data_IF_006229670534
#
_entry.id   IF_006229670534
#
_cell.length_a   1.000
_cell.length_b   1.000
_cell.length_c   1.000
_cell.angle_alpha   90.00
_cell.angle_beta   90.00
_cell.angle_gamma   90.00
#
_symmetry.space_group_name_H-M   'P 1'
#
loop_
_entity.id
_entity.type
_entity.pdbx_description
1 polymer ?
#
# COMPACT_ATOMS: atom_id res chain seq x y z
N UNK A 1 -0.08 -0.36 10.87
CA UNK A 1 -0.50 -1.63 11.21
C UNK A 1 -0.33 -3.23 10.50
N UNK A 2 0.01 -4.01 10.68
CA UNK A 2 -0.15 -5.31 9.91
C UNK A 2 -1.28 -5.47 9.01
N UNK A 3 -0.50 -6.79 8.29
CA UNK A 3 -2.01 -6.99 7.28
C UNK A 3 -2.73 -7.28 8.18
N UNK A 4 -2.99 -8.42 9.23
CA UNK A 4 -3.39 -9.58 10.10
C UNK A 4 -4.29 -8.20 10.91
N UNK A 5 -3.65 -7.09 11.33
CA UNK A 5 -4.67 -6.34 12.18
C UNK A 5 -5.17 -5.58 11.16
N UNK A 6 -4.87 -5.22 9.73
CA UNK A 6 -5.84 -4.24 8.70
C UNK A 6 -7.14 -5.20 8.21
N UNK A 7 -6.91 -6.58 8.26
CA UNK A 7 -8.29 -7.26 7.97
C UNK A 7 -8.84 -7.62 9.13
N UNK A 8 -8.54 -7.98 10.70
CA UNK A 8 -9.48 -7.88 11.77
C UNK A 8 -10.32 -6.73 11.80
N UNK A 9 -9.29 -5.86 11.67
CA UNK A 9 -10.19 -3.92 11.75
C UNK A 9 -11.12 -4.22 10.55
N UNK A 10 -11.27 -4.52 9.33
CA UNK A 10 -11.70 -4.24 8.59
C UNK A 10 -13.08 -5.35 8.57
N UNK A 11 -13.30 -6.30 9.09
CA UNK A 11 -14.06 -7.21 9.72
C UNK A 11 -14.98 -6.64 10.10
N UNK A 12 -14.89 -5.45 10.92
CA UNK A 12 -15.71 -4.89 12.11
C UNK A 12 -16.22 -3.44 11.52
N UNK A 13 -15.52 -2.87 10.73
CA UNK A 13 -15.59 -1.28 10.24
C UNK A 13 -14.64 -1.23 9.17
N UNK A 14 -15.26 -1.59 7.93
CA UNK A 14 -15.04 -2.12 6.52
C UNK A 14 -14.54 -0.37 6.03
N UNK A 15 -12.93 -0.22 5.68
CA UNK A 15 -12.30 0.52 4.91
C UNK A 15 -11.75 0.07 4.03
N UNK A 16 -11.28 0.93 3.04
CA UNK A 16 -10.35 0.54 2.19
C UNK A 16 -8.57 0.41 2.99
N UNK A 17 -7.59 -0.11 1.98
CA UNK A 17 -6.03 -0.27 2.79
C UNK A 17 -5.54 0.19 1.31
N UNK A 18 -4.44 1.50 2.30
CA UNK A 18 -3.35 1.35 1.46
C UNK A 18 -1.93 0.60 2.55
N UNK A 19 -1.46 -0.04 1.63
CA UNK A 19 -0.14 -0.65 1.89
C UNK A 19 0.82 -0.11 1.64
N UNK A 20 1.73 -0.23 2.51
CA UNK A 20 3.02 0.37 2.04
C UNK A 20 4.52 -0.44 2.40
N UNK A 21 4.25 -0.83 0.91
CA UNK A 21 5.34 -2.36 0.91
C UNK A 21 6.76 -1.61 0.77
N UNK A 22 7.62 -1.93 1.61
CA UNK A 22 9.21 -1.33 1.98
C UNK A 22 9.79 -2.58 2.02
N UNK A 23 11.74 -2.52 2.11
CA UNK A 23 12.53 -3.54 2.48
C UNK A 23 13.42 -2.45 3.52
N UNK A 24 13.94 -3.39 4.38
CA UNK A 24 15.05 -2.46 5.18
C UNK A 24 16.04 -1.79 5.02
N UNK A 25 16.24 -2.20 3.69
CA UNK A 25 17.52 -1.59 2.84
C UNK A 25 17.36 -0.32 2.24
N UNK A 26 15.96 -0.04 2.43
CA UNK A 26 15.30 0.92 0.74
C UNK A 26 15.81 2.08 1.88
N UNK A 27 16.23 3.13 1.18
CA UNK A 27 16.50 4.53 1.58
C UNK A 27 15.48 5.56 1.44
N UNK A 28 14.89 5.51 0.03
CA UNK A 28 13.68 6.00 0.29
C UNK A 28 12.23 5.57 0.91
N UNK A 29 12.25 4.68 1.39
CA UNK A 29 11.09 4.37 1.80
C UNK A 29 11.63 4.98 3.42
N UNK A 30 12.92 4.57 4.02
CA UNK A 30 12.78 5.74 5.23
C UNK A 30 12.46 7.30 4.96
N UNK A 31 13.25 7.72 4.06
CA UNK A 31 12.73 8.83 3.59
C UNK A 31 11.33 9.37 3.91
N UNK A 32 10.52 8.32 3.16
CA UNK A 32 9.49 8.83 3.38
C UNK A 32 8.79 8.98 4.42
N UNK A 33 8.94 7.63 4.84
CA UNK A 33 8.52 7.75 6.67
C UNK A 33 9.14 8.76 7.66
N UNK A 34 10.26 9.77 7.49
CA UNK A 34 10.63 10.87 8.06
C UNK A 34 9.86 12.12 7.65
N UNK A 35 9.17 12.25 6.08
CA UNK A 35 8.49 13.36 5.42
C UNK A 35 7.13 13.01 5.09
N UNK A 36 7.04 12.53 4.17
CA UNK A 36 5.86 12.65 3.62
C UNK A 36 4.46 11.82 4.66
N UNK A 37 4.97 10.99 4.48
CA UNK A 37 4.07 10.07 6.11
C UNK A 37 4.10 11.01 7.34
N UNK A 38 4.79 12.04 7.40
CA UNK A 38 4.54 12.91 8.91
C UNK A 38 3.92 13.98 8.44
N UNK A 39 3.88 14.17 7.15
CA UNK A 39 2.78 15.69 7.17
C UNK A 39 1.74 15.78 7.84
N UNK A 40 0.98 16.34 8.06
CA UNK A 40 -0.36 16.20 8.66
C UNK A 40 -1.31 16.27 8.12
N UNK A 41 -1.47 16.68 6.63
CA UNK A 41 -3.26 16.56 5.58
C UNK A 41 -2.55 14.62 5.41
N UNK A 42 -1.81 14.71 5.13
CA UNK A 42 -1.52 12.89 4.61
C UNK A 42 -1.85 12.30 5.75
N UNK A 43 -1.53 12.45 7.47
CA UNK A 43 -1.90 11.76 8.27
C UNK A 43 -3.37 11.76 8.81
N UNK A 44 -4.00 12.65 8.51
CA UNK A 44 -5.34 13.11 8.54
C UNK A 44 -6.16 12.56 7.51
N UNK A 45 -5.88 11.89 6.16
CA UNK A 45 -6.67 11.53 4.98
C UNK A 45 -6.35 10.04 5.63
N UNK A 46 -5.18 9.68 5.47
CA UNK A 46 -4.96 8.31 6.04
C UNK A 46 -5.85 7.60 6.87
N UNK A 47 -5.64 8.56 8.30
CA UNK A 47 -6.90 7.72 9.10
C UNK A 47 -8.06 8.27 8.79
N UNK A 48 -9.09 8.93 8.18
CA UNK A 48 -9.69 9.39 7.88
C UNK A 48 -10.48 7.87 6.40
N UNK A 49 -9.82 7.30 5.84
CA UNK A 49 -10.08 6.56 5.14
C UNK A 49 -9.77 5.45 4.63
N UNK A 50 -8.34 5.26 5.37
CA UNK A 50 -7.83 3.54 4.99
C UNK A 50 -7.09 3.45 6.20
N UNK A 51 -7.08 2.00 5.84
CA UNK A 51 -5.99 1.48 6.84
C UNK A 51 -4.65 1.34 6.35
N UNK A 52 -4.03 1.86 7.32
CA UNK A 52 -2.56 1.79 6.74
C UNK A 52 -1.91 0.31 6.86
N UNK A 53 -1.13 0.03 6.34
CA UNK A 53 -0.27 -1.45 6.74
C UNK A 53 0.70 -1.07 5.63
N UNK A 54 1.47 -1.31 7.28
CA UNK A 54 3.09 -1.44 6.70
C UNK A 54 3.36 -3.01 6.46
N UNK A 55 4.29 -3.17 4.90
CA UNK A 55 4.09 -4.31 4.47
C UNK A 55 5.43 -4.71 4.39
N UNK A 56 6.89 -5.62 4.86
CA UNK A 56 7.80 -5.46 4.63
C UNK A 56 8.02 -6.83 3.46
N UNK A 57 8.66 -6.38 2.33
CA UNK A 57 8.34 -7.42 1.26
C UNK A 57 9.29 -8.67 1.78
N UNK A 58 10.34 -8.52 2.24
CA UNK A 58 11.27 -9.51 2.69
C UNK A 58 10.71 -10.33 4.15
N UNK A 59 10.32 -9.85 4.57
CA UNK A 59 9.95 -10.58 5.75
C UNK A 59 9.82 -12.25 5.43
N UNK A 60 10.17 -12.87 6.50
CA UNK A 60 10.50 -14.34 6.72
C UNK A 60 9.00 -15.01 7.16
N UNK A 61 8.40 -14.20 8.18
CA UNK A 61 6.94 -14.64 8.62
C UNK A 61 6.39 -15.04 7.86
N UNK A 62 5.73 -15.79 7.94
CA UNK A 62 4.09 -16.27 7.21
C UNK A 62 2.65 -15.33 7.54
N UNK A 63 2.19 -14.91 6.40
CA UNK A 63 1.01 -13.89 6.74
C UNK A 63 0.06 -15.31 6.38
N UNK A 64 -1.33 -15.81 6.93
CA UNK A 64 -2.17 -16.42 6.65
C UNK A 64 -3.22 -15.22 6.44
N UNK A 65 -4.13 -15.39 5.50
CA UNK A 65 -5.35 -14.71 4.79
C UNK A 65 -6.06 -15.56 3.75
N UNK A 66 -7.56 -15.88 4.00
CA UNK A 66 -8.20 -16.54 3.22
C UNK A 66 -8.26 -17.73 2.96
N UNK A 67 -7.65 -18.35 3.88
CA UNK A 67 -7.26 -19.70 4.45
C UNK A 67 -5.59 -20.21 3.13
N UNK A 68 -5.13 -19.20 2.99
CA UNK A 68 -3.73 -19.31 2.63
C UNK A 68 -2.49 -18.72 3.72
N UNK A 69 -1.73 -19.41 3.00
CA UNK A 69 -0.50 -18.93 3.77
C UNK A 69 0.23 -18.51 2.83
N UNK A 70 0.93 -17.29 3.31
CA UNK A 70 1.63 -16.17 2.51
C UNK A 70 3.17 -16.88 2.51
N UNK A 71 4.18 -17.38 2.16
CA UNK A 71 5.04 -17.70 2.33
C UNK A 71 6.68 -16.92 2.37
N UNK A 72 7.36 -16.95 2.59
CA UNK A 72 8.82 -16.43 2.09
C UNK A 72 9.39 -17.19 1.17
N UNK A 73 9.81 -17.02 -0.06
CA UNK A 73 10.16 -17.69 -1.02
C UNK A 73 11.27 -16.93 -1.61
N UNK A 74 12.55 -17.81 -1.27
CA UNK A 74 13.66 -17.31 -2.48
C UNK A 74 14.02 -16.95 -3.49
N UNK A 75 14.79 -16.00 -3.87
CA UNK A 75 14.54 -15.24 -5.07
C UNK A 75 15.09 -13.27 -5.17
N UNK A 76 15.58 -12.91 -5.82
CA UNK A 76 15.91 -11.38 -6.16
C UNK A 76 17.31 -11.72 -4.73
N UNK A 77 17.80 -10.39 -4.13
CA UNK A 77 18.58 -10.25 -3.06
C UNK A 77 18.38 -11.19 -1.58
N UNK A 78 17.73 -11.07 -1.55
CA UNK A 78 16.85 -11.74 -0.09
C UNK A 78 15.65 -12.25 0.02
N UNK A 79 15.08 -12.80 -1.27
CA UNK A 79 14.16 -13.55 -1.27
C UNK A 79 12.46 -12.46 -0.71
N UNK A 80 11.55 -13.08 -0.98
CA UNK A 80 10.27 -12.36 -0.66
C UNK A 80 9.07 -12.62 -0.19
N UNK A 81 8.28 -11.96 0.78
CA UNK A 81 7.50 -12.58 0.92
C UNK A 81 6.16 -12.72 -0.26
N UNK A 82 5.25 -14.09 -0.56
CA UNK A 82 4.42 -14.22 -1.72
C UNK A 82 3.51 -13.27 -1.55
N UNK A 83 3.06 -12.53 -0.32
CA UNK A 83 1.54 -11.85 -0.64
C UNK A 83 2.30 -10.29 -1.16
N UNK A 84 3.55 -9.84 -0.97
CA UNK A 84 3.97 -8.72 -1.34
C UNK A 84 4.19 -9.19 -2.93
N UNK A 85 4.45 -9.98 -3.43
CA UNK A 85 4.71 -10.19 -5.05
C UNK A 85 3.44 -10.57 -5.61
N UNK A 86 2.17 -11.31 -4.63
CA UNK A 86 0.61 -10.96 -5.34
C UNK A 86 0.53 -9.40 -5.55
N UNK A 87 0.38 -8.97 -4.39
CA UNK A 87 -0.18 -7.32 -4.10
C UNK A 87 0.68 -6.13 -5.46
N UNK A 88 2.53 -6.47 -5.35
CA UNK A 88 2.42 -5.78 -6.18
C UNK A 88 2.60 -6.03 -8.13
N UNK A 89 1.68 -7.10 -8.38
CA UNK A 89 1.82 -7.92 -9.56
C UNK A 89 3.13 -7.86 -10.22
N UNK A 90 3.88 -8.71 -8.99
CA UNK A 90 5.25 -9.26 -9.27
C UNK A 90 6.39 -8.11 -9.72
N UNK A 91 6.19 -7.00 -9.69
CA UNK A 91 6.68 -5.68 -10.00
C UNK A 91 7.28 -4.84 -8.61
N UNK A 92 8.94 -5.87 -8.18
CA UNK A 92 9.27 -5.41 -7.34
C UNK A 92 10.30 -4.64 -7.14
N UNK A 93 10.01 -2.90 -6.88
CA UNK A 93 10.27 -2.04 -6.42
C UNK A 93 9.91 -1.40 -5.05
N UNK A 94 10.61 -0.73 -4.74
CA UNK A 94 10.80 -0.24 -3.11
C UNK A 94 11.22 1.28 -3.13
N UNK A 95 10.36 2.24 -2.57
CA UNK A 95 9.05 2.13 -1.82
C UNK A 95 7.82 1.80 -3.14
N UNK A 96 6.81 0.99 -3.09
CA UNK A 96 5.74 0.96 -3.79
C UNK A 96 4.71 0.96 -3.01
N UNK A 97 2.84 1.07 -2.96
CA UNK A 97 1.87 1.81 -2.61
C UNK A 97 0.95 0.92 -3.55
N UNK A 98 0.16 -0.07 -2.35
CA UNK A 98 -0.90 -0.67 -3.09
C UNK A 98 -2.33 -0.22 -2.12
N UNK A 99 -3.29 0.62 -3.18
CA UNK A 99 -4.32 0.52 -2.41
C UNK A 99 -5.44 -0.14 -3.19
N UNK A 100 -6.12 -0.79 -1.67
CA UNK A 100 -7.53 -1.66 -2.26
C UNK A 100 -8.54 -1.39 -1.67
N UNK A 101 -9.80 -1.93 -2.41
CA UNK A 101 -10.90 -1.65 -1.82
C UNK A 101 -11.38 -1.86 -0.44
N UNK A 102 -12.45 -1.82 0.07
CA UNK A 102 -12.82 -2.86 1.39
C UNK A 102 -12.85 -3.91 1.41
N UNK A 103 -13.06 -4.37 0.39
CA UNK A 103 -12.99 -6.26 -0.22
C UNK A 103 -11.55 -6.79 -0.52
N UNK A 104 -10.46 -6.12 -0.45
CA UNK A 104 -9.00 -6.13 -0.72
C UNK A 104 -8.93 -6.38 -2.24
N UNK A 105 -9.95 -5.76 -2.95
CA UNK A 105 -9.71 -5.43 -4.49
C UNK A 105 -8.58 -4.66 -5.44
N UNK A 106 -7.67 -4.86 -6.02
CA UNK A 106 -7.06 -3.34 -6.16
C UNK A 106 -7.38 -2.57 -6.73
N UNK A 107 -7.03 -1.68 -6.32
CA UNK A 107 -7.63 -0.07 -7.05
C UNK A 107 -6.34 0.29 -7.84
N UNK A 108 -5.05 0.13 -7.32
CA UNK A 108 -3.46 0.92 -7.88
C UNK A 108 -2.80 0.19 -7.56
N UNK A 109 -1.65 0.28 -8.00
CA UNK A 109 -0.13 -0.13 -7.47
C UNK A 109 0.77 1.41 -7.90
N UNK A 110 0.91 1.91 -7.23
CA UNK A 110 2.67 3.31 -7.25
C UNK A 110 3.20 2.80 -6.79
N UNK A 111 4.07 2.97 -7.78
CA UNK A 111 5.74 2.70 -7.49
C UNK A 111 6.51 4.28 -7.02
N UNK A 112 7.55 4.13 -6.19
CA UNK A 112 8.55 4.77 -5.98
C UNK A 112 8.37 6.46 -5.33
N UNK A 113 8.94 7.31 -4.55
CA UNK A 113 9.10 7.77 -3.64
C UNK A 113 8.26 9.10 -4.25
N UNK A 114 7.28 9.73 -2.90
CA UNK A 114 6.16 10.54 -3.16
C UNK A 114 6.26 11.83 -2.42
N UNK A 115 5.90 13.02 -3.03
CA UNK A 115 5.98 14.24 -1.73
C UNK A 115 4.38 14.17 -1.46
N UNK A 116 3.94 14.72 -0.29
CA UNK A 116 2.64 14.93 -0.09
C UNK A 116 1.67 15.10 -0.85
N UNK A 117 1.71 16.44 -1.92
CA UNK A 117 0.25 16.48 -2.61
C UNK A 117 0.39 15.37 -4.12
N UNK A 118 1.65 14.74 -4.24
CA UNK A 118 1.48 13.87 -4.98
C UNK A 118 0.83 12.60 -4.57
N UNK A 119 1.23 12.06 -3.25
CA UNK A 119 0.48 11.15 -2.74
C UNK A 119 -0.97 11.68 -2.09
N UNK A 120 -1.21 12.63 -1.56
CA UNK A 120 -2.62 13.07 -1.58
C UNK A 120 -3.56 12.99 -2.52
N UNK A 121 -3.25 13.39 -3.73
CA UNK A 121 -3.78 13.35 -5.06
C UNK A 121 -3.98 11.82 -5.36
N UNK A 122 -3.05 10.82 -5.14
CA UNK A 122 -3.49 8.99 -5.27
C UNK A 122 -4.81 8.95 -4.53
N UNK A 123 -4.39 9.51 -3.17
CA UNK A 123 -5.17 8.76 -2.21
C UNK A 123 -6.82 9.38 -2.26
N UNK A 124 -7.09 10.55 -3.04
CA UNK A 124 -7.94 11.38 -3.45
C UNK A 124 -9.08 10.31 -4.80
N UNK A 125 -8.17 9.94 -5.59
CA UNK A 125 -8.78 9.19 -6.59
C UNK A 125 -9.41 7.44 -5.74
N UNK A 126 -8.92 7.62 -5.02
CA UNK A 126 -8.79 6.10 -4.13
C UNK A 126 -10.42 6.33 -3.43
N UNK A 127 -10.48 7.17 -2.69
CA UNK A 127 -11.27 7.42 -1.22
C UNK A 127 -12.57 8.13 -1.82
N UNK A 128 -12.17 9.34 -2.81
CA UNK A 128 -13.73 9.87 -3.60
C UNK A 128 -14.33 8.91 -4.25
N UNK A 129 -13.63 7.70 -4.87
CA UNK A 129 -13.78 6.62 -5.83
C UNK A 129 -13.81 6.93 -7.33
N UNK A 130 -12.67 8.11 -7.92
CA UNK A 130 -12.94 8.53 -9.07
C UNK A 130 -12.61 7.49 -10.37
N UNK A 131 -11.48 6.46 -9.48
CA UNK A 131 -11.47 5.16 -10.35
C UNK A 131 -12.32 4.60 -11.31
N UNK A 132 -13.64 4.68 -10.17
CA UNK A 132 -15.06 4.21 -11.20
C UNK A 132 -15.38 4.87 -12.31
N UNK A 133 -14.92 5.75 -12.56
CA UNK A 133 -15.53 6.48 -13.61
C UNK A 133 -14.21 7.10 -14.35
N UNK A 134 -13.26 7.02 -14.27
CA UNK A 134 -12.12 7.38 -14.83
C UNK A 134 -10.96 6.97 -15.03
N UNK A 135 -10.21 6.69 -15.30
CA UNK A 135 -8.23 6.30 -15.26
C UNK A 135 -7.81 7.31 -14.69
N UNK A 136 -6.58 6.26 -13.87
CA UNK A 136 -5.46 7.40 -12.99
C UNK A 136 -4.99 8.46 -14.34
N UNK A 137 -4.80 7.77 -15.62
CA UNK A 137 -3.91 8.77 -16.75
C UNK A 137 -5.46 10.07 -16.74
N UNK A 138 -6.80 9.84 -17.07
CA UNK A 138 -7.48 10.84 -16.76
C UNK A 138 -7.25 11.98 -15.67
N UNK A 139 -7.43 11.14 -14.53
CA UNK A 139 -7.22 12.01 -13.44
C UNK A 139 -6.13 12.73 -13.17
N UNK A 140 -4.94 12.58 -12.98
CA UNK A 140 -3.73 12.82 -13.23
C UNK A 140 -3.63 14.39 -14.51
N UNK A 141 -4.36 14.43 -15.69
CA UNK A 141 -4.09 15.27 -16.25
C UNK A 141 -5.14 16.19 -16.16
N UNK A 142 -5.84 16.34 -15.57
CA UNK A 142 -6.65 17.24 -15.16
C UNK A 142 -6.58 18.07 -14.14
N UNK A 143 -5.55 17.99 -13.19
CA UNK A 143 -5.25 18.77 -12.21
C UNK A 143 -3.47 19.17 -12.32
#
# INVERSE_FOLDING_TARGET
MTWTEAVAANEKNPKKIFVDVYTDWCGWCKRMDQSTFKDSVVVATMNAHFYAVKMNAEQKESIFWREMEFKWTAGGRNGYNSLALELLDRQMSFPSFVTLDKEFARISISPGYKEPPALLKELRFAYEELYRTMSWEEYRSKS
#
